data_IF_617254588220
#
_entry.id   IF_617254588220
#
_cell.length_a   1.000
_cell.length_b   1.000
_cell.length_c   1.000
_cell.angle_alpha   90.00
_cell.angle_beta   90.00
_cell.angle_gamma   90.00
#
_symmetry.space_group_name_H-M   'P 1'
#
loop_
_entity.id
_entity.type
_entity.pdbx_description
1 polymer ?
#
# COMPACT_ATOMS: atom_id res chain seq x y z
N UNK A 1 8.71 -13.86 -12.96
CA UNK A 1 7.90 -12.87 -13.86
C UNK A 1 7.10 -11.79 -13.23
N UNK A 2 6.97 -11.75 -12.03
CA UNK A 2 5.96 -10.70 -11.20
C UNK A 2 7.15 -10.16 -10.42
N UNK A 3 8.35 -9.99 -10.24
CA UNK A 3 9.39 -9.15 -10.04
C UNK A 3 9.43 -7.86 -11.29
N UNK A 4 9.29 -8.52 -12.13
CA UNK A 4 9.35 -7.54 -13.48
C UNK A 4 8.21 -7.24 -13.38
N UNK A 5 7.09 -6.89 -13.12
CA UNK A 5 5.82 -6.04 -12.99
C UNK A 5 5.88 -4.87 -11.80
N UNK A 6 6.49 -5.07 -10.57
CA UNK A 6 6.60 -4.12 -10.01
C UNK A 6 7.57 -2.97 -10.42
N UNK A 7 9.04 -3.44 -11.15
CA UNK A 7 9.55 -2.27 -12.05
C UNK A 7 8.88 -1.76 -13.08
N UNK A 8 7.73 -2.87 -13.47
CA UNK A 8 6.88 -1.92 -15.02
C UNK A 8 6.13 -1.02 -14.14
N UNK A 9 5.13 -1.37 -12.87
CA UNK A 9 4.62 -0.17 -12.62
C UNK A 9 4.69 0.78 -12.09
N UNK A 10 6.71 0.89 -11.43
CA UNK A 10 7.14 1.82 -11.66
C UNK A 10 7.75 2.88 -12.21
N UNK A 11 8.00 2.16 -13.51
CA UNK A 11 8.23 2.99 -14.85
C UNK A 11 6.83 3.39 -15.14
N UNK A 12 5.93 2.97 -14.74
CA UNK A 12 4.72 3.76 -15.34
C UNK A 12 4.71 5.34 -14.51
N UNK A 13 4.94 5.08 -13.20
CA UNK A 13 4.76 6.15 -12.60
C UNK A 13 6.34 7.31 -12.77
N UNK A 14 7.00 6.53 -13.16
CA UNK A 14 8.49 7.47 -13.65
C UNK A 14 8.18 8.68 -14.75
N UNK A 15 7.42 7.77 -15.79
CA UNK A 15 6.94 8.51 -16.97
C UNK A 15 6.25 9.77 -16.93
N UNK A 16 5.09 9.68 -16.02
CA UNK A 16 4.24 10.22 -15.53
C UNK A 16 4.93 11.69 -14.10
N UNK A 17 5.81 11.36 -13.58
CA UNK A 17 6.29 12.04 -12.25
C UNK A 17 8.04 12.14 -12.79
N UNK A 18 8.47 12.30 -13.39
CA UNK A 18 9.87 12.05 -13.65
C UNK A 18 10.44 12.96 -12.82
N UNK A 19 10.67 13.80 -12.63
CA UNK A 19 11.51 14.51 -11.71
C UNK A 19 11.20 14.56 -10.08
N UNK A 20 10.38 13.13 -9.59
CA UNK A 20 10.37 12.93 -8.51
C UNK A 20 10.80 11.83 -7.95
N UNK A 21 11.39 11.69 -6.98
CA UNK A 21 12.23 10.51 -5.87
C UNK A 21 11.06 9.96 -5.48
N UNK A 22 10.92 8.19 -5.48
CA UNK A 22 10.16 7.41 -5.43
C UNK A 22 10.49 6.67 -3.76
N UNK A 23 8.92 6.62 -2.96
CA UNK A 23 9.24 5.64 -2.12
C UNK A 23 8.30 4.49 -2.21
N UNK A 24 8.94 3.79 -2.00
CA UNK A 24 7.73 2.20 -2.13
C UNK A 24 7.37 1.81 -0.85
N UNK A 25 6.20 1.56 -0.66
CA UNK A 25 5.76 1.43 0.57
C UNK A 25 5.33 0.14 0.98
N UNK A 26 5.92 -0.69 1.53
CA UNK A 26 6.58 -1.90 1.44
C UNK A 26 5.78 -2.76 3.27
N UNK A 27 4.95 -1.93 4.19
CA UNK A 27 4.24 -2.37 5.13
C UNK A 27 3.27 -3.34 5.24
N UNK A 28 2.92 -3.53 6.00
CA UNK A 28 2.10 -5.02 6.23
C UNK A 28 2.24 -5.98 4.87
N UNK A 29 3.32 -6.50 5.52
CA UNK A 29 4.06 -7.89 3.92
C UNK A 29 4.07 -6.97 2.70
N UNK A 30 4.30 -6.13 2.38
CA UNK A 30 4.68 -5.15 0.98
C UNK A 30 3.03 -5.40 0.71
N UNK A 31 1.88 -5.29 1.48
CA UNK A 31 0.56 -5.49 0.87
C UNK A 31 0.04 -7.17 0.67
N UNK A 32 1.07 -7.87 1.42
CA UNK A 32 0.26 -9.28 1.49
C UNK A 32 1.39 -10.25 0.30
N UNK A 33 1.98 -9.44 -0.34
CA UNK A 33 2.88 -9.91 -1.19
C UNK A 33 4.58 -10.18 -0.59
N UNK A 34 4.74 -10.19 0.55
CA UNK A 34 6.18 -10.77 0.95
C UNK A 34 6.80 -9.80 1.20
N UNK A 35 7.49 -9.31 2.59
CA UNK A 35 8.34 -8.10 2.56
C UNK A 35 9.46 -8.47 1.82
N UNK A 36 10.07 -9.20 2.70
CA UNK A 36 11.70 -9.70 1.95
C UNK A 36 11.89 -9.46 0.45
N UNK A 37 10.68 -10.66 -0.21
CA UNK A 37 10.91 -10.71 -1.49
C UNK A 37 10.45 -9.69 -2.26
N UNK A 38 9.74 -8.56 -1.98
CA UNK A 38 9.61 -7.18 -2.42
C UNK A 38 10.79 -6.59 -2.98
N UNK A 39 11.50 -5.88 -1.30
CA UNK A 39 12.39 -5.39 -1.09
C UNK A 39 13.59 -5.57 -1.84
N UNK A 40 14.02 -6.75 -1.94
CA UNK A 40 15.03 -7.63 -2.74
C UNK A 40 14.75 -7.31 -4.55
N UNK A 41 13.50 -7.22 -4.63
CA UNK A 41 13.46 -7.13 -5.93
C UNK A 41 12.96 -5.68 -6.77
N UNK A 42 12.82 -4.42 -5.40
CA UNK A 42 13.12 -3.38 -5.54
C UNK A 42 14.27 -2.53 -5.67
N UNK A 43 15.11 -3.31 -4.41
CA UNK A 43 16.82 -2.78 -4.08
C UNK A 43 17.48 -2.94 -5.49
N UNK A 44 17.91 -1.47 -5.65
CA UNK A 44 18.24 -0.90 -7.20
C UNK A 44 17.71 -0.49 -7.98
N UNK A 45 16.05 0.04 -7.93
CA UNK A 45 15.33 0.44 -8.81
C UNK A 45 15.09 1.66 -8.10
N UNK A 46 15.98 2.78 -7.96
CA UNK A 46 16.28 3.93 -7.42
C UNK A 46 15.37 4.24 -6.52
N UNK A 47 14.72 3.40 -5.66
CA UNK A 47 13.67 3.73 -4.66
C UNK A 47 14.56 4.69 -3.63
N UNK A 48 14.28 6.01 -3.45
CA UNK A 48 14.85 6.52 -1.80
C UNK A 48 14.59 5.94 -0.81
N UNK A 49 13.70 5.31 -0.62
CA UNK A 49 13.37 4.59 0.73
C UNK A 49 12.47 3.23 0.48
N UNK A 50 12.17 2.59 1.20
CA UNK A 50 11.13 1.74 1.79
C UNK A 50 9.84 2.43 3.10
N UNK A 51 8.87 2.86 2.61
CA UNK A 51 8.31 3.38 3.59
C UNK A 51 7.40 2.07 4.20
N UNK A 52 7.61 1.74 5.61
CA UNK A 52 7.10 0.54 5.96
C UNK A 52 6.40 1.35 7.44
N UNK A 53 5.50 0.89 8.45
CA UNK A 53 4.49 0.96 9.38
C UNK A 53 5.74 0.82 11.12
N UNK A 54 6.16 -0.17 11.40
CA UNK A 54 7.12 0.38 12.41
C UNK A 54 8.00 -0.31 12.17
N UNK A 55 8.56 -0.41 13.24
CA UNK A 55 10.71 -0.53 13.89
C UNK A 55 10.67 -2.52 13.60
N UNK A 56 9.66 -3.40 13.70
CA UNK A 56 10.13 -4.58 13.74
C UNK A 56 10.02 -4.67 11.80
N UNK A 57 9.32 -3.95 11.09
CA UNK A 57 9.17 -4.10 10.03
C UNK A 57 10.95 -3.50 8.95
N UNK A 58 11.02 -2.53 9.81
CA UNK A 58 12.35 -1.65 9.31
C UNK A 58 13.58 -2.78 9.82
N UNK A 59 13.41 -3.38 10.92
CA UNK A 59 14.46 -4.49 11.18
C UNK A 59 14.52 -5.77 10.13
N UNK A 60 13.41 -6.02 9.62
CA UNK A 60 13.07 -7.28 8.79
C UNK A 60 13.87 -6.62 7.18
N UNK A 61 13.91 -5.44 6.95
CA UNK A 61 14.26 -4.94 5.22
C UNK A 61 15.45 -4.74 5.69
N UNK A 62 16.15 -4.28 6.34
CA UNK A 62 17.69 -4.26 6.88
C UNK A 62 18.10 -5.86 6.94
N UNK A 63 17.32 -6.94 7.17
CA UNK A 63 17.73 -8.62 7.65
C UNK A 63 18.03 -8.91 6.15
N UNK A 64 17.08 -8.40 5.38
CA UNK A 64 17.05 -8.71 3.92
C UNK A 64 18.29 -8.02 3.13
N UNK A 65 19.44 -7.44 3.69
CA UNK A 65 20.88 -7.63 3.03
C UNK A 65 20.41 -6.19 1.91
N UNK A 66 19.22 -5.45 1.50
CA UNK A 66 18.92 -4.67 0.70
C UNK A 66 19.83 -2.80 1.35
N UNK A 67 20.17 -2.25 0.41
CA UNK A 67 20.83 -0.73 0.50
C UNK A 67 19.57 0.59 0.65
N UNK A 68 18.58 0.05 -0.03
CA UNK A 68 17.51 1.27 0.29
C UNK A 68 17.36 1.43 1.76
N UNK A 69 16.87 2.38 2.16
CA UNK A 69 16.84 2.60 3.75
C UNK A 69 15.51 2.57 3.78
N UNK A 70 15.32 2.11 5.26
CA UNK A 70 13.73 2.32 5.32
C UNK A 70 13.59 3.42 6.02
N UNK A 71 12.19 4.18 6.08
CA UNK A 71 11.25 5.04 6.38
C UNK A 71 10.05 4.69 7.39
N UNK A 72 10.43 4.56 8.25
CA UNK A 72 8.93 4.74 9.69
C UNK A 72 8.44 5.41 9.09
N UNK A 73 6.92 5.36 8.48
CA UNK A 73 5.95 6.49 8.18
C UNK A 73 5.01 7.12 9.30
N UNK A 74 5.18 7.01 10.52
CA UNK A 74 4.07 7.02 11.60
C UNK A 74 4.86 7.42 12.77
N UNK A 75 4.10 7.90 14.05
CA UNK A 75 4.69 7.59 15.15
C UNK A 75 5.31 6.09 15.83
N UNK A 76 6.57 5.96 16.37
CA UNK A 76 6.83 4.80 16.85
C UNK A 76 6.77 4.89 18.69
N UNK A 77 6.78 3.41 18.74
CA UNK A 77 6.90 3.89 20.52
C UNK A 77 8.37 4.40 20.97
N UNK A 78 8.22 4.66 22.49
CA UNK A 78 9.59 5.69 22.59
C UNK A 78 10.59 4.49 22.90
N UNK A 79 10.39 3.18 23.50
CA UNK A 79 11.56 2.32 23.19
C UNK A 79 11.75 1.71 21.90
N UNK A 80 10.94 2.03 20.74
CA UNK A 80 12.05 1.32 19.55
C UNK A 80 12.35 2.96 19.01
N UNK A 81 12.19 3.91 19.30
CA UNK A 81 13.61 5.33 18.35
C UNK A 81 14.89 5.10 18.53
N UNK A 82 15.20 4.39 19.84
CA UNK A 82 16.85 3.39 20.07
C UNK A 82 17.28 3.17 18.70
N UNK A 83 16.37 1.90 18.06
CA UNK A 83 16.46 1.07 17.15
C UNK A 83 17.04 2.29 15.76
N UNK A 84 15.85 2.80 15.95
CA UNK A 84 16.02 3.87 14.62
C UNK A 84 17.63 4.75 14.73
N UNK A 85 17.86 5.13 15.73
CA UNK A 85 18.87 6.07 15.44
C UNK A 85 20.50 5.12 15.45
N UNK A 86 19.93 3.43 15.97
CA UNK A 86 21.23 3.00 15.75
C UNK A 86 21.82 2.68 14.28
N UNK A 87 20.58 2.62 14.28
CA UNK A 87 20.81 2.18 12.12
C UNK A 87 20.56 2.80 11.53
N UNK A 88 20.32 4.36 11.57
CA UNK A 88 20.24 5.53 11.23
C UNK A 88 19.21 5.54 9.90
N UNK A 89 18.16 5.26 10.61
CA UNK A 89 16.97 5.04 9.60
C UNK A 89 15.79 5.90 9.52
N UNK A 90 14.98 6.24 8.60
CA UNK A 90 14.61 7.92 8.73
C UNK A 90 13.43 7.72 9.51
N UNK A 91 12.53 8.58 9.87
CA UNK A 91 11.63 8.68 10.72
C UNK A 91 10.48 9.87 10.56
N UNK A 92 9.44 9.58 10.37
CA UNK A 92 8.49 10.70 10.47
C UNK A 92 8.90 11.50 12.01
N UNK A 93 8.30 12.81 12.40
CA UNK A 93 8.20 13.17 13.24
C UNK A 93 7.23 13.80 13.35
N UNK A 94 6.23 14.03 14.69
CA UNK A 94 5.03 14.65 14.69
C UNK A 94 4.66 15.26 16.04
N UNK A 95 6.03 15.83 16.91
CA UNK A 95 5.64 16.35 18.23
C UNK A 95 6.97 16.89 19.07
N UNK A 96 7.17 17.76 19.51
CA UNK A 96 8.27 18.20 19.78
C UNK A 96 8.97 17.34 21.32
N UNK A 97 8.10 16.32 21.53
CA UNK A 97 8.61 15.31 22.37
C UNK A 97 8.97 14.11 21.64
N UNK A 98 9.05 14.12 21.04
CA UNK A 98 9.78 12.93 19.82
C UNK A 98 10.72 13.59 19.33
N UNK A 99 10.73 15.05 19.26
CA UNK A 99 12.06 15.62 18.56
C UNK A 99 13.40 15.53 19.49
N UNK A 100 13.05 16.02 20.74
CA UNK A 100 13.20 16.22 21.88
C UNK A 100 14.34 14.37 22.28
N UNK A 101 13.66 13.45 22.10
CA UNK A 101 13.80 12.12 22.64
C UNK A 101 14.76 11.77 21.43
N UNK A 102 14.42 12.08 20.28
CA UNK A 102 15.72 11.82 19.37
C UNK A 102 16.81 12.61 19.07
N UNK A 103 17.11 14.09 19.57
CA UNK A 103 17.80 14.81 19.96
C UNK A 103 18.91 14.13 21.10
N UNK A 104 17.95 13.54 22.04
CA UNK A 104 18.73 12.58 23.18
C UNK A 104 19.75 11.67 23.15
N UNK A 105 18.72 11.09 22.15
CA UNK A 105 19.31 9.75 21.44
C UNK A 105 20.52 9.84 20.61
N UNK A 106 20.67 11.03 19.58
CA UNK A 106 21.39 11.27 18.72
C UNK A 106 22.64 11.50 19.52
N UNK A 107 22.54 12.36 20.55
CA UNK A 107 23.59 12.71 21.34
C UNK A 107 24.21 11.50 21.84
N UNK A 108 23.50 10.78 22.75
CA UNK A 108 24.02 9.57 23.05
C UNK A 108 24.48 8.16 22.28
N UNK A 109 24.22 8.08 21.08
CA UNK A 109 24.97 7.51 19.86
C UNK A 109 26.07 8.33 18.81
N UNK A 110 26.09 9.54 19.05
CA UNK A 110 26.85 10.63 18.49
C UNK A 110 26.43 10.42 17.14
N UNK A 111 25.36 10.20 16.50
CA UNK A 111 24.70 10.33 15.61
C UNK A 111 23.67 11.17 15.08
N UNK A 112 23.86 11.86 13.61
CA UNK A 112 22.62 12.14 13.16
C UNK A 112 21.38 11.34 13.00
N UNK A 113 20.36 11.87 13.44
CA UNK A 113 18.82 11.72 13.34
C UNK A 113 18.16 11.81 12.38
N UNK A 114 18.04 11.58 11.06
CA UNK A 114 17.13 11.84 10.17
C UNK A 114 15.52 12.17 10.54
N UNK A 115 14.89 13.16 10.49
CA UNK A 115 13.74 13.38 10.38
C UNK A 115 12.94 13.83 9.04
N UNK A 116 11.72 13.03 8.70
CA UNK A 116 10.84 14.46 8.22
C UNK A 116 9.15 14.75 9.06
N UNK A 117 9.31 15.93 8.97
CA UNK A 117 8.01 16.59 9.87
C UNK A 117 6.73 16.20 8.80
N UNK A 118 6.19 15.90 9.85
CA UNK A 118 4.23 15.34 9.71
C UNK A 118 3.87 16.89 9.64
N UNK A 119 2.86 17.19 8.80
CA UNK A 119 2.21 18.36 8.59
C UNK A 119 0.42 17.72 8.63
N UNK A 120 0.00 17.85 9.92
CA UNK A 120 -1.86 17.32 9.44
C UNK A 120 -2.69 18.47 8.85
N UNK A 121 -2.38 18.27 7.74
CA UNK A 121 -3.48 19.40 6.59
C UNK A 121 -5.37 18.78 6.92
N UNK A 122 -5.78 17.64 7.37
CA UNK A 122 -6.91 17.64 7.54
C UNK A 122 -6.59 15.40 7.41
N UNK A 123 -6.04 15.03 7.79
CA UNK A 123 -5.73 13.51 7.91
C UNK A 123 -6.21 13.04 9.23
N UNK A 124 -5.95 14.28 10.43
CA UNK A 124 -6.51 13.64 12.09
C UNK A 124 -6.22 12.84 12.34
N UNK A 125 -4.49 12.42 12.24
CA UNK A 125 -3.68 11.01 12.74
C UNK A 125 -2.25 11.26 13.52
N UNK A 126 -1.51 12.17 12.50
CA UNK A 126 -0.20 12.15 13.16
C UNK A 126 0.45 13.93 12.66
N UNK A 127 1.32 14.31 12.98
CA UNK A 127 1.95 15.70 12.53
C UNK A 127 2.23 16.83 12.99
N UNK A 128 2.23 17.91 13.44
CA UNK A 128 1.75 19.42 13.54
C UNK A 128 0.87 19.99 12.81
N UNK A 129 0.03 20.24 13.76
CA UNK A 129 -1.44 21.53 13.04
C UNK A 129 -1.05 22.45 12.04
N UNK A 130 -1.37 23.33 11.61
CA UNK A 130 -1.05 23.93 10.87
C UNK A 130 -0.49 25.36 11.80
N UNK A 131 -1.38 25.52 12.61
CA UNK A 131 -0.97 26.67 13.73
C UNK A 131 0.05 25.98 14.64
N UNK A 132 1.11 25.26 14.69
CA UNK A 132 2.23 24.92 15.19
C UNK A 132 3.07 25.05 14.32
N UNK A 133 3.20 25.72 13.10
CA UNK A 133 4.32 25.75 11.93
C UNK A 133 5.16 27.12 12.46
N UNK A 134 4.55 28.25 13.28
CA UNK A 134 5.36 28.81 13.17
C UNK A 134 6.21 29.08 13.89
N UNK A 135 7.65 29.69 13.65
CA UNK A 135 8.79 29.25 14.18
C UNK A 135 9.13 28.02 14.56
N UNK A 136 8.60 26.92 14.14
CA UNK A 136 8.56 25.52 14.41
C UNK A 136 10.38 24.97 13.92
N UNK A 137 10.40 25.49 12.95
CA UNK A 137 11.79 25.09 12.19
C UNK A 137 13.03 25.67 13.03
N UNK A 138 12.99 27.10 13.46
CA UNK A 138 14.18 27.57 14.21
C UNK A 138 14.13 27.16 15.75
N UNK A 139 12.94 26.57 16.09
CA UNK A 139 12.85 25.67 17.17
C UNK A 139 13.10 23.99 17.38
N UNK A 140 13.40 23.54 16.00
CA UNK A 140 14.11 22.44 15.78
C UNK A 140 15.34 22.09 15.48
N UNK A 141 15.76 23.17 15.17
CA UNK A 141 17.26 23.55 14.76
C UNK A 141 18.27 23.35 16.09
N UNK A 142 17.65 23.97 17.05
CA UNK A 142 18.18 23.66 18.60
C UNK A 142 18.98 22.26 18.74
N UNK A 143 18.19 20.95 18.18
CA UNK A 143 18.47 20.15 18.43
C UNK A 143 19.43 19.50 17.49
N UNK A 144 20.56 19.66 17.77
CA UNK A 144 22.03 19.63 16.96
C UNK A 144 21.92 18.34 16.31
N UNK A 145 21.25 17.19 16.66
CA UNK A 145 21.78 16.19 16.59
C UNK A 145 20.35 15.59 15.38
N UNK A 146 19.21 16.54 14.97
CA UNK A 146 18.20 16.05 14.48
C UNK A 146 18.96 16.73 13.16
N UNK A 147 18.46 16.26 12.01
CA UNK A 147 18.37 16.02 10.43
C UNK A 147 17.15 16.43 10.36
N UNK A 148 16.83 17.43 9.75
CA UNK A 148 15.79 17.79 9.06
C UNK A 148 15.31 17.69 7.76
N UNK A 149 15.18 16.40 7.11
CA UNK A 149 15.48 16.03 5.83
C UNK A 149 14.45 16.31 4.70
N UNK A 150 13.23 16.41 5.77
CA UNK A 150 11.86 16.45 4.83
C UNK A 150 11.00 16.94 5.86
N UNK A 151 9.68 17.53 5.09
CA UNK A 151 8.62 17.54 5.23
C UNK A 151 7.40 16.68 4.34
N UNK A 152 6.15 16.25 4.90
CA UNK A 152 5.17 15.77 4.59
C UNK A 152 3.68 15.45 5.17
N UNK A 153 3.08 15.49 4.33
CA UNK A 153 1.67 15.34 4.71
C UNK A 153 0.95 14.19 4.30
N UNK A 154 -0.47 13.98 4.29
CA UNK A 154 -1.01 12.90 3.72
C UNK A 154 -2.49 13.30 3.37
N UNK A 155 -3.10 12.72 1.89
CA UNK A 155 -4.27 13.36 1.56
C UNK A 155 -4.99 11.95 2.00
N UNK A 156 -6.81 12.80 2.79
CA UNK A 156 -7.54 11.53 3.13
C UNK A 156 -8.52 11.43 2.45
N UNK A 157 -9.10 12.20 1.28
CA UNK A 157 -10.02 11.72 0.67
C UNK A 157 -10.08 12.30 -0.75
N UNK A 158 -8.75 11.64 -1.44
CA UNK A 158 -8.45 12.16 -2.62
C UNK A 158 -8.72 10.93 -3.55
N UNK A 159 -9.81 9.84 -3.12
CA UNK A 159 -10.77 9.02 -4.61
C UNK A 159 -11.94 9.26 -3.69
N UNK A 160 -12.80 10.24 -2.78
CA UNK A 160 -14.01 10.66 -2.70
C UNK A 160 -14.19 12.57 -2.44
N UNK A 161 -13.41 12.68 -1.96
CA UNK A 161 -13.36 14.56 -1.84
C UNK A 161 -12.34 15.68 -2.48
N UNK A 162 -12.93 15.58 -3.50
CA UNK A 162 -11.85 16.48 -4.40
C UNK A 162 -11.69 18.01 -4.03
N UNK A 163 -12.85 18.52 -3.82
CA UNK A 163 -12.90 19.70 -2.43
C UNK A 163 -11.89 19.97 -1.64
N UNK A 164 -12.23 19.10 -0.48
CA UNK A 164 -11.29 19.10 0.24
C UNK A 164 -10.26 18.67 0.14
N UNK A 165 -9.64 17.66 -0.54
CA UNK A 165 -8.38 17.27 -1.33
C UNK A 165 -7.50 18.40 -1.81
N UNK A 166 -8.21 19.26 -2.23
CA UNK A 166 -7.53 20.54 -3.29
C UNK A 166 -6.85 21.47 -1.97
N UNK A 167 -7.92 21.65 -0.77
CA UNK A 167 -8.09 22.28 0.47
C UNK A 167 -6.89 22.00 1.17
N UNK A 168 -6.11 20.24 1.02
CA UNK A 168 -5.29 19.75 1.49
C UNK A 168 -3.92 19.89 0.94
N UNK A 169 -4.19 20.17 -0.42
CA UNK A 169 -2.91 20.33 -1.38
C UNK A 169 -2.25 22.14 -1.47
N UNK A 170 -3.64 22.96 -0.98
CA UNK A 170 -2.83 24.18 -0.25
C UNK A 170 -2.51 24.26 0.96
N UNK A 171 -3.19 24.30 2.07
CA UNK A 171 -2.49 23.65 3.27
C UNK A 171 -1.16 22.99 3.24
N UNK A 172 -1.33 22.05 2.57
CA UNK A 172 0.74 21.46 2.75
C UNK A 172 2.12 22.55 1.97
N UNK A 173 1.05 23.40 0.69
CA UNK A 173 1.67 24.37 0.37
C UNK A 173 2.01 25.37 0.80
N UNK A 174 1.25 25.70 1.73
CA UNK A 174 1.32 27.12 2.79
C UNK A 174 2.70 26.35 3.93
N UNK A 175 1.94 25.07 4.41
CA UNK A 175 3.06 24.82 5.24
C UNK A 175 4.50 24.46 4.84
N UNK A 176 4.64 24.31 3.76
CA UNK A 176 6.10 24.19 3.06
C UNK A 176 6.46 25.29 2.83
N UNK A 177 6.11 26.45 2.34
CA UNK A 177 6.34 28.07 2.65
C UNK A 177 6.79 28.06 4.25
N UNK A 178 5.88 27.76 4.73
CA UNK A 178 6.52 28.51 6.41
C UNK A 178 7.28 27.66 7.02
N UNK A 179 7.22 26.22 6.49
CA UNK A 179 8.33 25.69 7.03
C UNK A 179 9.94 26.08 6.46
N UNK A 180 9.94 26.21 5.15
CA UNK A 180 11.24 26.62 4.48
C UNK A 180 11.94 28.00 4.59
N UNK A 181 11.43 29.13 5.84
CA UNK A 181 11.60 29.87 6.07
C UNK A 181 12.79 29.97 7.18
N UNK A 182 14.09 30.17 6.03
CA UNK A 182 15.39 29.38 6.60
C UNK A 182 15.71 28.01 6.32
N UNK A 183 15.50 27.50 6.04
CA UNK A 183 15.64 25.99 5.40
C UNK A 183 15.35 25.09 4.28
N UNK A 184 15.65 24.36 3.88
CA UNK A 184 16.01 23.63 2.66
C UNK A 184 15.81 22.05 2.67
N UNK A 185 14.33 22.16 2.79
CA UNK A 185 13.91 20.34 2.86
C UNK A 185 14.35 20.12 1.41
N UNK A 186 15.39 19.15 1.96
CA UNK A 186 15.60 17.73 0.65
C UNK A 186 14.14 16.85 -0.08
N UNK A 187 13.38 16.52 0.72
CA UNK A 187 12.28 16.10 0.56
C UNK A 187 10.75 16.38 0.55
N UNK A 188 10.07 16.85 -0.24
CA UNK A 188 8.71 16.98 0.07
C UNK A 188 7.63 15.80 -0.09
N UNK A 189 6.81 15.49 0.56
CA UNK A 189 5.76 14.49 -0.05
C UNK A 189 4.80 14.62 0.35
N UNK A 190 3.57 14.20 -0.41
CA UNK A 190 2.48 14.25 -0.35
C UNK A 190 1.87 13.43 -0.97
N UNK A 191 1.47 13.06 -2.00
CA UNK A 191 0.73 12.21 -3.20
C UNK A 191 1.38 10.78 -2.40
N UNK A 192 0.20 10.08 -2.55
CA UNK A 192 -0.08 8.19 -2.24
C UNK A 192 -0.34 8.09 -3.66
N UNK A 193 -0.79 6.73 -3.69
CA UNK A 193 -0.88 6.07 -5.12
C UNK A 193 -2.38 6.62 -5.33
N UNK A 194 -3.20 7.11 -4.57
CA UNK A 194 -4.38 8.06 -5.29
C UNK A 194 -4.54 9.03 -5.84
N UNK A 195 -3.09 9.52 -5.13
CA UNK A 195 -3.14 11.41 -5.49
C UNK A 195 -2.40 11.54 -7.37
N UNK A 196 -1.19 10.55 -7.49
CA UNK A 196 0.02 10.07 -8.02
C UNK A 196 -0.06 10.45 -9.62
N UNK A 197 -1.30 9.84 -10.35
CA UNK A 197 -2.37 10.27 -11.97
C UNK A 197 -2.61 11.72 -11.97
N UNK A 198 -3.76 11.86 -10.44
CA UNK A 198 -4.75 12.60 -11.04
C UNK A 198 -4.33 14.46 -9.57
N UNK A 199 -4.08 14.41 -9.30
CA UNK A 199 -3.57 16.04 -8.82
C UNK A 199 -1.85 16.26 -8.70
N UNK A 200 -1.84 17.54 -8.99
CA UNK A 200 -0.62 18.17 -9.19
C UNK A 200 -0.17 18.92 -8.07
N UNK A 201 1.08 18.61 -7.70
CA UNK A 201 1.71 19.47 -6.29
C UNK A 201 2.58 20.12 -6.39
N UNK A 202 2.94 21.44 -7.10
CA UNK A 202 4.24 21.73 -7.24
C UNK A 202 5.08 21.58 -6.24
N UNK A 203 5.18 22.17 -5.12
CA UNK A 203 6.18 22.05 -4.09
C UNK A 203 6.32 20.41 -3.27
N UNK A 204 5.94 19.39 -4.13
CA UNK A 204 6.58 18.34 -3.76
C UNK A 204 7.40 17.83 -4.81
N UNK A 205 8.55 16.72 -4.09
CA UNK A 205 8.91 16.36 -5.07
C UNK A 205 9.53 14.91 -5.18
N UNK A 206 8.45 14.29 -4.34
CA UNK A 206 8.66 12.73 -3.64
C UNK A 206 6.97 11.95 -3.56
N UNK A 207 7.03 11.06 -4.46
CA UNK A 207 5.65 10.09 -4.64
C UNK A 207 5.56 8.98 -3.44
N UNK A 208 4.55 8.55 -2.88
CA UNK A 208 4.58 7.36 -1.84
C UNK A 208 3.87 6.22 -2.70
N UNK A 209 4.46 4.97 -2.58
CA UNK A 209 4.00 4.06 -4.13
C UNK A 209 3.40 3.02 -3.11
N UNK A 210 2.29 2.95 -2.42
CA UNK A 210 1.25 1.78 -1.92
C UNK A 210 0.73 0.67 -3.12
N UNK A 211 -0.62 1.14 -3.37
CA UNK A 211 -1.45 -0.02 -4.43
C UNK A 211 -0.63 0.16 -5.88
N UNK A 212 -0.75 1.34 -6.07
CA UNK A 212 0.49 1.74 -7.50
C UNK A 212 1.50 0.01 -8.06
N UNK A 213 2.45 0.37 -6.96
CA UNK A 213 3.34 -0.35 -7.00
C UNK A 213 2.98 -1.96 -7.07
N UNK A 214 1.57 -2.65 -6.86
CA UNK A 214 0.84 -3.59 -6.38
C UNK A 214 0.43 -4.00 -8.19
N UNK A 215 0.16 -2.43 -8.66
CA UNK A 215 -0.89 -2.70 -9.68
C UNK A 215 -1.94 -2.72 -9.92
N UNK A 216 -2.87 -1.88 -8.64
CA UNK A 216 -3.91 -1.20 -8.86
C UNK A 216 -4.00 -0.01 -8.63
N UNK A 217 -4.52 0.75 -9.41
CA UNK A 217 -4.77 2.35 -8.55
C UNK A 217 -6.60 2.63 -7.75
N UNK A 218 -6.75 3.43 -7.28
CA UNK A 218 -7.84 3.53 -6.46
C UNK A 218 -8.83 4.23 -7.51
N UNK A 219 -7.81 4.87 -7.77
CA UNK A 219 -8.92 6.15 -8.90
C UNK A 219 -8.67 6.23 -10.35
N UNK A 220 -9.50 6.47 -10.92
CA UNK A 220 -9.51 6.10 -13.00
C UNK A 220 -8.78 6.93 -13.15
N UNK A 221 -8.24 6.40 -14.20
CA UNK A 221 -6.91 7.19 -14.92
C UNK A 221 -6.71 6.40 -16.20
N UNK A 222 -6.39 7.44 -17.10
CA UNK A 222 -5.42 6.68 -18.61
C UNK A 222 -4.46 5.23 -18.25
N UNK A 223 -3.86 5.34 -17.55
CA UNK A 223 -2.71 5.12 -16.66
C UNK A 223 -3.05 3.62 -16.22
N UNK A 224 -4.26 3.43 -15.62
CA UNK A 224 -4.36 2.66 -15.01
C UNK A 224 -4.33 1.38 -15.74
N UNK A 225 -4.90 1.06 -17.26
CA UNK A 225 -4.58 0.30 -18.58
C UNK A 225 -2.86 -0.24 -18.64
N UNK A 226 -2.01 0.59 -18.46
CA UNK A 226 -0.77 -0.21 -18.54
C UNK A 226 -0.72 -0.62 -16.73
N UNK A 227 -1.24 -0.60 -15.70
CA UNK A 227 -1.30 -1.23 -14.53
C UNK A 227 -1.06 -2.53 -14.85
N UNK A 228 0.31 -3.33 -14.47
CA UNK A 228 0.34 -5.06 -13.85
C UNK A 228 -0.02 -5.11 -12.67
N UNK A 229 -1.33 -5.97 -12.21
CA UNK A 229 -1.47 -6.69 -10.98
C UNK A 229 -0.22 -7.42 -10.52
N UNK A 230 0.30 -7.63 -9.73
CA UNK A 230 1.55 -8.71 -8.77
C UNK A 230 1.16 -9.58 -7.95
N UNK A 231 -0.32 -9.34 -7.80
CA UNK A 231 -0.56 -10.94 -7.41
C UNK A 231 -2.17 -11.32 -8.28
N UNK A 232 -2.10 -13.27 -8.06
CA UNK A 232 -3.06 -13.75 -8.88
C UNK A 232 -3.19 -15.05 -7.93
N UNK A 233 -4.69 -14.89 -7.68
CA UNK A 233 -5.13 -16.23 -6.78
C UNK A 233 -5.26 -17.37 -7.31
N UNK A 234 -4.48 -18.33 -7.08
CA UNK A 234 -4.94 -19.87 -8.06
C UNK A 234 -5.64 -20.73 -6.74
N UNK A 235 -6.23 -22.01 -7.21
CA UNK A 235 -6.97 -22.82 -6.42
C UNK A 235 -7.27 -24.60 -7.45
N UNK A 236 -7.77 -24.95 -6.92
CA UNK A 236 -8.32 -26.38 -7.79
C UNK A 236 -9.45 -26.85 -7.95
N UNK A 237 -9.84 -27.09 -8.54
CA UNK A 237 -11.38 -28.17 -8.64
C UNK A 237 -11.45 -29.52 -7.66
N UNK A 238 -12.05 -29.60 -6.92
CA UNK A 238 -11.18 -31.03 -6.26
C UNK A 238 -12.54 -31.63 -6.32
N UNK A 239 -13.78 -31.37 -6.67
CA UNK A 239 -15.12 -32.19 -7.54
C UNK A 239 -15.55 -31.33 -8.52
N UNK A 240 -16.28 -32.50 -9.19
CA UNK A 240 -17.20 -31.54 -10.40
C UNK A 240 -18.21 -32.84 -10.48
N UNK A 241 -19.32 -32.53 -10.29
CA UNK A 241 -20.99 -33.34 -10.19
C UNK A 241 -21.92 -32.51 -10.78
N UNK A 242 -23.02 -33.02 -11.54
CA UNK A 242 -24.28 -32.45 -12.20
C UNK A 242 -25.49 -32.56 -11.22
N UNK A 243 -25.82 -31.10 -11.02
CA UNK A 243 -26.96 -31.14 -10.03
C UNK A 243 -28.62 -30.92 -10.27
N UNK A 244 -29.61 -31.74 -10.59
CA UNK A 244 -30.64 -31.59 -11.57
C UNK A 244 -31.32 -29.87 -11.00
N UNK A 245 -32.06 -29.40 -11.99
CA UNK A 245 -32.77 -28.79 -11.58
C UNK A 245 -33.96 -28.57 -10.02
N UNK A 246 -33.85 -27.33 -9.84
CA UNK A 246 -34.78 -27.09 -8.32
C UNK A 246 -33.47 -27.61 -6.71
N UNK A 247 -32.24 -27.30 -7.18
CA UNK A 247 -31.74 -27.83 -6.33
C UNK A 247 -31.09 -26.83 -5.64
N UNK A 248 -30.42 -27.01 -3.97
CA UNK A 248 -29.71 -26.64 -3.40
C UNK A 248 -28.94 -26.35 -3.83
N UNK A 249 -27.47 -25.04 -3.59
CA UNK A 249 -26.25 -24.59 -3.77
C UNK A 249 -25.68 -24.07 -2.21
N UNK A 250 -24.88 -24.86 -1.33
CA UNK A 250 -23.99 -24.35 -0.45
C UNK A 250 -25.27 -23.58 0.82
N UNK A 251 -24.88 -23.29 1.66
CA UNK A 251 -25.92 -23.11 3.24
C UNK A 251 -26.48 -21.78 2.70
N UNK A 252 -27.95 -22.18 3.28
CA UNK A 252 -29.35 -21.63 3.09
C UNK A 252 -30.23 -21.21 1.88
N UNK A 253 -29.71 -22.52 0.85
CA UNK A 253 -30.03 -22.40 -0.29
C UNK A 253 -30.22 -21.10 -1.34
N UNK A 254 -29.19 -19.98 -0.59
CA UNK A 254 -29.86 -19.11 -0.82
C UNK A 254 -29.24 -18.71 -2.81
N UNK A 255 -28.66 -20.21 -3.76
CA UNK A 255 -28.79 -20.29 -4.91
C UNK A 255 -29.44 -21.54 -5.18
N UNK A 256 -30.69 -21.70 -6.26
CA UNK A 256 -31.39 -22.82 -6.44
C UNK A 256 -30.33 -22.88 -8.60
N UNK A 257 -30.69 -24.25 -8.12
CA UNK A 257 -30.18 -24.19 -9.83
C UNK A 257 -31.63 -24.07 -10.81
N UNK A 258 -31.39 -24.24 -11.80
CA UNK A 258 -32.71 -23.44 -12.72
C UNK A 258 -33.23 -24.80 -13.91
N UNK A 259 -32.00 -25.30 -13.96
CA UNK A 259 -31.88 -26.95 -14.70
C UNK A 259 -31.19 -27.47 -14.48
N UNK A 260 -30.72 -28.74 -15.12
CA UNK A 260 -29.77 -29.86 -14.93
C UNK A 260 -27.89 -28.58 -15.12
N UNK A 261 -27.40 -28.71 -13.97
CA UNK A 261 -26.26 -27.40 -13.65
C UNK A 261 -24.61 -28.44 -13.45
N UNK A 262 -23.99 -28.08 -14.35
CA UNK A 262 -22.74 -28.64 -13.85
C UNK A 262 -21.95 -27.80 -12.99
N UNK A 263 -21.45 -28.05 -11.66
CA UNK A 263 -20.97 -27.51 -10.90
C UNK A 263 -19.36 -28.15 -10.41
N UNK A 264 -18.61 -27.59 -10.30
CA UNK A 264 -17.16 -27.59 -9.50
C UNK A 264 -17.14 -27.01 -8.20
N UNK A 265 -16.56 -27.68 -7.56
CA UNK A 265 -16.26 -27.47 -6.21
C UNK A 265 -14.67 -26.99 -6.48
N UNK A 266 -14.65 -26.23 -5.72
CA UNK A 266 -13.31 -25.42 -5.79
C UNK A 266 -12.41 -25.35 -4.25
N UNK A 267 -11.43 -25.85 -3.80
CA UNK A 267 -10.48 -25.53 -2.35
C UNK A 267 -9.99 -24.39 -2.22
N UNK A 268 -10.55 -23.33 -1.82
CA UNK A 268 -10.63 -21.87 -1.41
C UNK A 268 -11.92 -21.90 -1.09
N UNK A 269 -11.76 -20.80 0.53
CA UNK A 269 -13.01 -20.66 1.36
C UNK A 269 -12.33 -19.39 1.97
N UNK A 270 -13.61 -18.85 2.91
CA UNK A 270 -12.90 -17.66 3.61
C UNK A 270 -11.83 -17.67 4.65
N UNK A 271 -11.76 -18.99 5.17
CA UNK A 271 -10.17 -19.34 5.87
C UNK A 271 -9.09 -19.00 5.21
N UNK A 272 -9.23 -18.94 3.99
CA UNK A 272 -8.04 -18.87 2.85
C UNK A 272 -7.80 -17.11 2.32
N UNK A 273 -8.97 -16.29 3.11
CA UNK A 273 -9.29 -14.77 2.87
C UNK A 273 -9.90 -14.85 1.13
N UNK A 274 -10.52 -15.81 0.69
CA UNK A 274 -11.21 -15.44 -0.03
C UNK A 274 -13.13 -15.33 0.51
N UNK A 275 -13.32 -13.79 0.05
CA UNK A 275 -13.95 -13.08 1.27
C UNK A 275 -15.33 -13.96 1.06
N UNK A 276 -16.04 -13.99 1.99
CA UNK A 276 -17.41 -14.89 1.96
C UNK A 276 -18.09 -13.37 1.55
N UNK A 277 -17.81 -12.23 1.66
CA UNK A 277 -19.50 -10.77 1.02
C UNK A 277 -19.26 -10.84 -0.43
N UNK A 278 -18.26 -12.16 -1.06
CA UNK A 278 -18.47 -12.06 -2.19
C UNK A 278 -19.50 -13.26 -2.85
N UNK A 279 -20.49 -13.60 -2.12
CA UNK A 279 -21.91 -14.61 -1.71
C UNK A 279 -22.53 -14.16 -2.90
N UNK A 280 -22.93 -14.51 -3.54
CA UNK A 280 -24.34 -13.94 -4.71
C UNK A 280 -24.40 -12.59 -4.80
N UNK A 281 -23.12 -12.23 -5.18
CA UNK A 281 -22.73 -10.40 -5.17
C UNK A 281 -22.46 -10.63 -7.03
N UNK A 282 -22.24 -11.96 -8.09
CA UNK A 282 -22.05 -11.86 -9.36
C UNK A 282 -20.36 -12.30 -9.28
N UNK A 283 -19.71 -13.16 -8.17
CA UNK A 283 -18.47 -12.75 -8.36
C UNK A 283 -18.56 -13.91 -9.31
N UNK A 284 -16.88 -13.88 -10.19
CA UNK A 284 -16.63 -15.14 -10.98
C UNK A 284 -15.44 -15.65 -11.30
N UNK A 285 -14.95 -17.03 -11.32
CA UNK A 285 -13.47 -17.40 -11.54
C UNK A 285 -12.90 -17.52 -12.66
N UNK A 286 -12.08 -17.94 -13.09
CA UNK A 286 -11.57 -18.20 -14.36
C UNK A 286 -11.10 -19.46 -14.44
N UNK A 287 -11.42 -20.23 -15.74
CA UNK A 287 -11.36 -21.82 -15.62
C UNK A 287 -10.93 -21.74 -16.94
N UNK A 288 -9.97 -22.20 -17.43
CA UNK A 288 -9.51 -22.28 -19.18
C UNK A 288 -10.09 -21.73 -20.06
N UNK A 289 -9.60 -20.53 -19.53
CA UNK A 289 -10.16 -19.26 -20.75
C UNK A 289 -11.83 -18.67 -20.67
N UNK A 290 -12.64 -19.30 -19.83
CA UNK A 290 -14.13 -18.56 -19.67
C UNK A 290 -14.16 -18.26 -18.05
N UNK A 291 -14.92 -17.14 -18.17
CA UNK A 291 -15.56 -16.85 -16.83
C UNK A 291 -16.23 -17.53 -16.31
N UNK A 292 -16.27 -17.85 -15.07
CA UNK A 292 -17.77 -19.37 -14.57
C UNK A 292 -18.11 -18.59 -13.04
N UNK A 293 -19.47 -18.61 -13.24
CA UNK A 293 -20.32 -17.47 -11.72
C UNK A 293 -19.95 -18.69 -10.51
N UNK A 294 -19.46 -17.91 -9.42
CA UNK A 294 -19.89 -18.42 -8.03
C UNK A 294 -21.22 -18.97 -7.98
N UNK A 295 -21.69 -19.70 -6.94
CA UNK A 295 -22.66 -20.25 -7.26
C UNK A 295 -22.87 -20.21 -5.17
N UNK A 296 -23.99 -19.81 -5.09
CA UNK A 296 -24.35 -19.31 -3.63
C UNK A 296 -23.59 -19.00 -2.50
N UNK A 297 -23.30 -19.52 -1.10
CA UNK A 297 -22.47 -18.61 -0.24
C UNK A 297 -21.14 -19.52 -0.49
N UNK A 298 -19.93 -18.36 -0.08
CA UNK A 298 -18.64 -18.67 0.03
C UNK A 298 -18.01 -19.45 1.70
N UNK A 299 -18.11 -20.83 1.47
CA UNK A 299 -17.76 -21.67 2.82
C UNK A 299 -16.49 -21.58 3.39
N UNK A 300 -16.37 -22.03 4.55
CA UNK A 300 -14.79 -21.84 5.17
C UNK A 300 -14.08 -22.36 4.22
N UNK A 301 -13.48 -23.38 3.40
CA UNK A 301 -12.89 -23.74 2.80
C UNK A 301 -12.99 -23.91 1.30
N UNK A 302 -14.22 -23.88 0.65
CA UNK A 302 -15.02 -23.72 -0.60
C UNK A 302 -15.85 -23.16 -1.19
N UNK A 303 -15.71 -23.07 -2.62
CA UNK A 303 -16.96 -22.45 -3.61
C UNK A 303 -17.23 -23.42 -4.42
N UNK A 304 -18.52 -23.41 -4.59
CA UNK A 304 -19.20 -23.86 -5.92
C UNK A 304 -19.77 -22.54 -7.00
N UNK A 305 -19.24 -23.33 -8.06
CA UNK A 305 -19.31 -22.36 -9.64
C UNK A 305 -19.70 -23.26 -10.52
N UNK A 306 -20.74 -22.60 -11.54
CA UNK A 306 -21.27 -23.10 -12.48
C UNK A 306 -20.09 -23.34 -13.71
N UNK A 307 -19.96 -24.59 -13.91
CA UNK A 307 -19.21 -25.12 -15.26
C UNK A 307 -20.45 -25.88 -16.22
N UNK A 308 -21.73 -25.40 -16.12
CA UNK A 308 -22.27 -26.35 -17.31
C UNK A 308 -22.02 -26.43 -18.84
N UNK A 309 -21.48 -24.87 -18.99
CA UNK A 309 -21.47 -24.89 -20.72
C UNK A 309 -19.60 -24.95 -20.93
N UNK A 310 -19.19 -25.73 -20.29
CA UNK A 310 -17.37 -25.83 -20.08
C UNK A 310 -17.34 -27.63 -20.54
N UNK A 311 -17.00 -27.95 -21.94
CA UNK A 311 -16.73 -29.29 -22.60
C UNK A 311 -15.94 -30.06 -21.87
N UNK A 312 -14.58 -29.58 -21.69
CA UNK A 312 -13.73 -29.92 -20.92
C UNK A 312 -13.34 -29.65 -19.89
N UNK A 313 -14.43 -29.57 -18.70
CA UNK A 313 -13.44 -29.96 -17.23
C UNK A 313 -12.99 -30.95 -16.07
N UNK A 314 -11.56 -30.65 -15.84
CA UNK A 314 -11.50 -32.16 -15.22
C UNK A 314 -10.99 -31.96 -13.47
N UNK A 315 -11.51 -32.63 -12.32
CA UNK A 315 -10.79 -32.46 -11.64
C UNK A 315 -9.27 -32.24 -11.66
N UNK A 316 -8.59 -31.88 -10.46
CA UNK A 316 -7.30 -31.62 -10.79
C UNK A 316 -7.16 -30.08 -11.88
N UNK A 317 -7.57 -29.60 -12.53
CA UNK A 317 -7.32 -28.38 -12.92
C UNK A 317 -6.22 -27.15 -12.36
N UNK A 318 -5.33 -26.92 -12.49
CA UNK A 318 -4.55 -25.62 -12.56
C UNK A 318 -5.04 -24.76 -12.50
N UNK A 319 -5.84 -24.05 -12.10
CA UNK A 319 -6.13 -22.34 -12.29
C UNK A 319 -7.42 -22.03 -11.81
N UNK A 320 -7.42 -21.33 -11.05
CA UNK A 320 -8.60 -20.32 -10.80
C UNK A 320 -8.00 -19.21 -10.07
N UNK A 321 -8.09 -18.19 -11.23
CA UNK A 321 -7.43 -16.73 -11.45
C UNK A 321 -8.50 -15.96 -11.47
N UNK A 322 -8.62 -14.46 -11.17
CA UNK A 322 -8.48 -13.21 -11.02
C UNK A 322 -8.56 -12.66 -12.36
#
# INVERSE_FOLDING_TARGET
RRVLFRSHNLNVVRRVMPDHGLMAIVKAEAYGHGLEGVVKALDGEDCAFFGVATVAEAGRVRDAGVKTCPFILGPCFAGEREEIVQNGWRAALSSMEEAEHFNSLGALYNKPVHVHLGVDTGMGRSGFLPSELHGLTEKLKQFSHLDLEGVFSHLSAASDDISFTHGQISGFSEAVNELSLGHQYKFRHLCSSAAVFNYKVPCANMVRLGRILYGYSPMPSPYNKELRPTMTLYSRITLIRTLPGNHGVSYNHCYMTKGSTKVATIGIGYADGYLQYLSNQGARVYINGQYCPVLGRVTMDQIMVDVTYMDQVRSEERRVGK
#
